data_IF_343221117637
#
_entry.id   IF_343221117637
#
_cell.length_a   1.000
_cell.length_b   1.000
_cell.length_c   1.000
_cell.angle_alpha   90.00
_cell.angle_beta   90.00
_cell.angle_gamma   90.00
#
_symmetry.space_group_name_H-M   'P 1'
#
loop_
_entity.id
_entity.type
_entity.pdbx_description
1 polymer ?
#
# COMPACT_ATOMS: atom_id res chain seq x y z
N UNK A 1 2.82 6.14 19.27
CA UNK A 1 3.94 6.61 18.48
C UNK A 1 3.67 5.46 17.05
N UNK A 2 4.02 4.04 17.37
CA UNK A 2 3.71 2.88 16.20
C UNK A 2 2.27 3.38 15.56
N UNK A 3 1.26 3.39 16.78
CA UNK A 3 0.13 3.59 15.63
C UNK A 3 0.45 4.66 14.85
N UNK A 4 0.69 5.72 15.16
CA UNK A 4 0.58 7.41 14.78
C UNK A 4 1.61 7.05 13.30
N UNK A 5 2.68 6.33 13.46
CA UNK A 5 3.30 6.07 12.69
C UNK A 5 2.57 5.73 10.97
N UNK A 6 2.19 4.53 11.77
CA UNK A 6 1.31 3.37 10.57
C UNK A 6 0.04 4.80 9.93
N UNK A 7 -0.63 5.30 10.69
CA UNK A 7 -1.70 6.18 10.12
C UNK A 7 -1.20 7.23 9.74
N UNK A 8 0.05 7.59 9.62
CA UNK A 8 0.84 8.53 9.03
C UNK A 8 1.27 8.09 7.70
N UNK A 9 1.52 6.81 7.53
CA UNK A 9 1.93 5.91 6.31
C UNK A 9 0.46 5.36 5.37
N UNK A 10 -0.69 5.24 6.25
CA UNK A 10 -1.36 4.94 5.38
C UNK A 10 -2.19 6.38 4.93
N UNK A 11 -2.36 7.49 5.57
CA UNK A 11 -2.94 8.81 4.87
C UNK A 11 -1.67 8.90 3.42
N UNK A 12 -0.80 8.91 3.68
CA UNK A 12 0.30 9.27 2.43
C UNK A 12 0.10 8.14 1.53
N UNK A 13 0.28 7.14 2.05
CA UNK A 13 -0.17 5.92 0.80
C UNK A 13 -1.65 6.20 -0.22
N UNK A 14 -2.80 6.61 0.75
CA UNK A 14 -4.13 6.75 0.49
C UNK A 14 -3.68 7.89 -0.74
N UNK A 15 -3.35 9.24 -0.54
CA UNK A 15 -3.66 10.01 -0.98
C UNK A 15 -2.26 9.76 -2.23
N UNK A 16 -1.26 8.68 -2.18
CA UNK A 16 -0.30 8.65 -3.03
C UNK A 16 -1.19 7.97 -4.34
N UNK A 17 -2.03 6.87 -3.89
CA UNK A 17 -2.79 5.66 -4.37
C UNK A 17 -3.65 6.77 -5.47
N UNK A 18 -4.69 8.15 -4.54
CA UNK A 18 -5.49 8.99 -5.38
C UNK A 18 -4.82 9.57 -6.19
N UNK A 19 -3.96 10.17 -6.32
CA UNK A 19 -3.40 11.49 -7.37
C UNK A 19 -2.68 10.08 -8.51
N UNK A 20 -2.38 9.22 -8.21
CA UNK A 20 -1.85 8.12 -9.34
C UNK A 20 -3.22 7.27 -9.94
N UNK A 21 -4.57 7.48 -9.73
CA UNK A 21 -5.88 6.74 -9.92
C UNK A 21 -6.08 7.99 -10.74
N UNK A 22 -6.58 9.00 -10.27
CA UNK A 22 -6.91 10.44 -10.82
C UNK A 22 -6.23 11.17 -12.19
N UNK A 23 -4.98 10.76 -11.94
CA UNK A 23 -4.42 11.46 -13.16
C UNK A 23 -3.68 10.10 -14.17
N UNK A 24 -3.61 9.09 -14.27
CA UNK A 24 -3.39 7.87 -14.80
C UNK A 24 -4.20 6.63 -15.10
N UNK A 25 -5.42 6.64 -14.04
CA UNK A 25 -6.37 5.51 -14.21
C UNK A 25 -5.70 4.32 -13.79
N UNK A 26 -4.46 4.31 -13.15
CA UNK A 26 -3.85 3.03 -12.47
C UNK A 26 -2.86 3.45 -11.95
N UNK A 27 -2.14 2.55 -10.99
CA UNK A 27 -0.64 2.29 -10.90
C UNK A 27 -0.51 1.31 -10.44
N UNK A 28 1.19 0.79 -10.65
CA UNK A 28 1.77 -0.52 -9.87
C UNK A 28 2.12 -0.25 -8.80
N UNK A 29 2.02 -1.42 -7.74
CA UNK A 29 2.12 -1.07 -6.69
C UNK A 29 3.23 -0.24 -5.62
N UNK A 30 3.29 0.60 -5.06
CA UNK A 30 4.62 0.98 -4.20
C UNK A 30 4.55 0.66 -3.03
N UNK A 31 5.82 1.04 -2.49
CA UNK A 31 5.91 1.33 -0.73
C UNK A 31 6.05 2.66 -0.82
N UNK A 32 5.36 2.89 0.57
CA UNK A 32 5.62 3.88 1.29
C UNK A 32 6.66 3.55 2.88
N UNK A 33 7.77 4.39 3.14
CA UNK A 33 8.67 3.83 4.27
C UNK A 33 9.06 4.92 5.52
N UNK A 34 8.49 4.50 6.75
CA UNK A 34 9.32 5.34 7.40
C UNK A 34 10.76 5.20 7.83
N UNK A 35 11.40 5.91 8.27
CA UNK A 35 13.39 6.00 8.92
C UNK A 35 12.82 6.55 10.44
N UNK A 36 13.94 5.51 11.12
CA UNK A 36 13.85 5.88 12.78
C UNK A 36 13.79 7.89 12.87
N UNK A 37 14.72 8.36 11.95
CA UNK A 37 14.59 9.82 12.18
C UNK A 37 13.59 10.38 11.61
N UNK A 38 12.35 9.63 11.25
CA UNK A 38 10.86 10.16 11.15
C UNK A 38 10.68 10.26 9.45
N UNK A 39 12.37 10.38 8.89
CA UNK A 39 11.76 10.60 7.44
C UNK A 39 11.07 9.43 6.40
N UNK A 40 10.35 10.11 5.56
CA UNK A 40 9.34 9.29 4.95
C UNK A 40 9.69 8.90 3.20
N UNK A 41 10.08 7.90 2.51
CA UNK A 41 10.02 7.94 1.26
C UNK A 41 9.07 6.68 0.48
N UNK A 42 8.86 7.23 -0.69
CA UNK A 42 8.62 6.49 -1.76
C UNK A 42 9.34 5.56 -2.33
N UNK A 43 8.86 3.68 -2.34
CA UNK A 43 10.11 3.07 -3.12
C UNK A 43 8.63 2.40 -4.17
N UNK A 44 9.37 2.64 -5.27
CA UNK A 44 9.07 2.34 -6.37
C UNK A 44 9.72 1.30 -7.50
N UNK A 45 9.43 0.18 -8.15
CA UNK A 45 10.13 -0.83 -8.67
C UNK A 45 9.31 -0.57 -9.93
N UNK A 46 10.10 -0.46 -10.75
CA UNK A 46 9.76 -0.27 -12.52
C UNK A 46 9.75 -1.66 -12.97
N UNK A 47 8.67 -2.88 -13.40
CA UNK A 47 9.45 -3.94 -13.67
C UNK A 47 10.04 -3.76 -14.92
N UNK A 48 10.85 -4.39 -15.50
CA UNK A 48 11.20 -4.92 -16.67
C UNK A 48 10.37 -5.54 -17.81
N UNK A 49 9.57 -6.31 -16.98
CA UNK A 49 8.43 -6.66 -17.83
C UNK A 49 7.48 -5.63 -18.58
N UNK A 50 6.39 -5.87 -19.64
CA UNK A 50 5.37 -4.83 -20.01
C UNK A 50 4.47 -4.75 -19.19
N UNK A 51 3.93 -5.66 -18.19
CA UNK A 51 2.66 -5.52 -17.58
C UNK A 51 3.24 -7.05 -16.76
N UNK A 52 3.88 -6.77 -15.48
CA UNK A 52 3.57 -7.66 -14.34
C UNK A 52 2.26 -8.17 -13.39
N UNK A 53 2.00 -8.68 -13.14
CA UNK A 53 0.84 -8.90 -11.80
C UNK A 53 1.36 -7.80 -10.48
N UNK A 54 0.18 -7.51 -10.12
CA UNK A 54 0.66 -6.72 -9.08
C UNK A 54 1.21 -7.32 -7.97
N UNK A 55 1.10 -8.97 -7.63
CA UNK A 55 1.48 -9.70 -6.88
C UNK A 55 3.52 -9.99 -6.96
N UNK A 56 3.45 -9.85 -8.32
CA UNK A 56 4.86 -10.15 -8.46
C UNK A 56 5.67 -8.78 -8.15
N UNK A 57 4.94 -7.56 -8.02
CA UNK A 57 5.29 -6.53 -7.61
C UNK A 57 5.92 -6.20 -6.52
N UNK A 58 4.91 -6.13 -5.74
CA UNK A 58 4.47 -6.66 -4.72
C UNK A 58 5.66 -7.28 -3.86
N UNK A 59 5.81 -8.73 -4.42
CA UNK A 59 6.92 -9.39 -3.76
C UNK A 59 8.81 -8.99 -3.95
N UNK A 60 8.43 -8.20 -5.01
CA UNK A 60 9.70 -7.43 -5.60
C UNK A 60 9.78 -6.43 -4.25
N UNK A 61 8.49 -5.61 -4.14
CA UNK A 61 9.12 -4.43 -2.92
C UNK A 61 9.21 -5.16 -1.86
N UNK A 62 8.65 -6.37 -1.23
CA UNK A 62 9.38 -6.69 0.05
C UNK A 62 10.36 -7.30 0.24
N UNK A 63 10.89 -8.19 -1.06
CA UNK A 63 12.27 -8.32 -1.36
C UNK A 63 13.23 -7.64 -0.90
N UNK A 64 13.05 -6.37 -1.51
CA UNK A 64 14.36 -5.15 -1.96
C UNK A 64 14.29 -4.28 -0.37
N UNK A 65 12.74 -4.10 0.52
CA UNK A 65 12.67 -3.87 1.47
C UNK A 65 13.26 -4.70 2.66
N UNK A 66 13.03 -6.10 2.44
CA UNK A 66 13.91 -6.56 3.52
C UNK A 66 15.36 -6.36 3.24
N UNK A 67 15.71 -6.35 2.32
CA UNK A 67 17.50 -6.53 1.91
C UNK A 67 18.35 -5.30 2.41
N UNK A 68 17.12 -3.98 2.42
CA UNK A 68 17.50 -2.71 3.04
C UNK A 68 16.87 -2.18 4.54
N UNK A 69 16.15 -2.91 5.09
CA UNK A 69 15.75 -2.04 6.26
C UNK A 69 16.60 -2.32 7.89
N UNK A 70 17.46 -2.66 7.47
CA UNK A 70 18.55 -2.60 8.39
C UNK A 70 19.46 -0.98 8.04
N UNK A 71 19.84 -1.51 7.01
CA UNK A 71 20.89 -0.20 6.61
C UNK A 71 20.43 1.05 6.56
N UNK A 72 18.60 1.00 6.09
CA UNK A 72 18.30 2.30 6.04
C UNK A 72 17.64 2.83 7.33
N UNK A 73 17.69 2.02 8.21
CA UNK A 73 16.85 2.22 9.57
C UNK A 73 15.20 2.06 9.53
N UNK A 74 14.85 1.46 8.68
CA UNK A 74 13.10 1.09 8.65
C UNK A 74 12.36 0.74 10.40
N UNK A 75 11.30 1.86 9.82
CA UNK A 75 10.54 1.25 11.01
C UNK A 75 9.61 1.00 11.07
N UNK A 76 8.19 1.75 10.03
CA UNK A 76 7.56 1.69 9.98
C UNK A 76 7.57 1.59 8.24
N UNK A 77 6.19 0.38 7.28
CA UNK A 77 6.11 0.63 6.10
C UNK A 77 4.65 0.29 5.29
N UNK A 78 4.15 0.91 4.63
CA UNK A 78 3.06 0.32 3.74
C UNK A 78 3.15 0.19 2.27
N UNK A 79 2.52 -0.93 1.96
CA UNK A 79 2.26 -1.25 0.47
C UNK A 79 1.18 -1.10 0.03
N UNK A 80 1.26 -0.36 -0.88
CA UNK A 80 0.28 -0.09 -1.69
C UNK A 80 -0.31 -0.56 -3.24
N UNK A 81 -1.48 -1.08 -3.29
CA UNK A 81 -2.00 -2.14 -4.34
C UNK A 81 -2.96 -1.53 -4.84
N UNK A 82 -3.87 -1.35 -6.21
CA UNK A 82 -4.88 -1.62 -6.53
C UNK A 82 -5.42 -2.59 -6.92
N UNK A 83 -6.52 -3.75 -6.23
CA UNK A 83 -7.11 -4.86 -5.76
C UNK A 83 -8.12 -5.18 -6.48
N UNK A 84 -8.79 -6.12 -7.05
CA UNK A 84 -10.25 -6.36 -7.13
C UNK A 84 -10.67 -7.16 -6.23
N UNK A 85 -11.89 -6.89 -5.11
CA UNK A 85 -12.51 -7.77 -4.12
C UNK A 85 -13.64 -8.27 -4.28
N UNK A 86 -13.38 -9.37 -4.46
CA UNK A 86 -14.88 -10.19 -4.61
C UNK A 86 -15.87 -10.05 -3.28
N UNK A 87 -16.57 -9.63 -3.82
CA UNK A 87 -18.37 -8.83 -2.78
C UNK A 87 -18.61 -9.38 -1.95
N UNK A 88 -18.67 -8.44 -0.52
CA UNK A 88 -19.41 -8.65 0.15
C UNK A 88 -21.05 -7.58 -0.34
N UNK A 89 -21.71 -8.59 -0.39
CA UNK A 89 -23.37 -8.35 -0.43
C UNK A 89 -23.88 -7.37 -1.84
N UNK A 90 -23.09 -7.43 -2.91
CA UNK A 90 -23.22 -6.49 -4.54
C UNK A 90 -23.19 -7.03 -5.26
N UNK A 91 -23.81 -7.49 -6.68
CA UNK A 91 -23.32 -8.38 -8.24
C UNK A 91 -22.32 -8.16 -8.98
N UNK A 92 -21.38 -7.15 -8.50
CA UNK A 92 -20.05 -7.17 -9.46
C UNK A 92 -18.74 -6.83 -8.62
N UNK A 93 -17.37 -7.78 -8.58
CA UNK A 93 -16.59 -7.13 -8.01
C UNK A 93 -16.11 -5.19 -8.25
N UNK A 94 -15.56 -4.96 -6.94
CA UNK A 94 -14.86 -3.53 -6.24
C UNK A 94 -13.61 -3.52 -6.72
N UNK A 95 -13.05 -2.31 -7.08
CA UNK A 95 -11.58 -1.72 -7.29
C UNK A 95 -11.47 -1.17 -5.69
N UNK A 96 -10.05 -1.52 -4.79
CA UNK A 96 -9.73 -1.41 -4.07
C UNK A 96 -8.23 -0.91 -3.72
N UNK A 97 -8.08 0.03 -3.11
CA UNK A 97 -6.54 0.50 -2.24
C UNK A 97 -6.71 0.03 -1.65
N UNK A 98 -5.88 -1.79 -1.66
CA UNK A 98 -4.85 -2.01 -0.75
C UNK A 98 -3.61 -1.38 -0.02
N UNK A 99 -3.91 -1.28 1.37
CA UNK A 99 -2.45 -0.97 2.24
C UNK A 99 -2.16 -1.66 2.99
N UNK A 100 -1.16 -2.43 2.93
CA UNK A 100 -0.27 -3.67 3.85
C UNK A 100 0.38 -2.79 4.98
N UNK A 101 0.18 -2.47 6.10
CA UNK A 101 1.12 -1.99 6.82
C UNK A 101 1.66 -2.87 7.57
N UNK A 102 3.25 -2.66 8.09
CA UNK A 102 4.36 -3.56 8.85
C UNK A 102 5.07 -2.90 9.63
N UNK A 103 4.61 -3.22 10.93
CA UNK A 103 5.44 -1.93 11.58
C UNK A 103 6.60 -2.98 12.78
N UNK A 104 7.85 -2.21 13.28
CA UNK A 104 8.46 -2.75 13.54
C UNK A 104 8.11 -3.43 15.04
N UNK A 105 7.20 -2.79 15.78
CA UNK A 105 6.88 -2.93 17.18
C UNK A 105 5.32 -3.26 17.21
N UNK A 106 4.58 -2.90 16.33
CA UNK A 106 3.23 -2.83 16.00
C UNK A 106 2.76 -4.37 15.12
N UNK A 107 0.97 -4.83 15.53
CA UNK A 107 0.79 -5.38 14.93
C UNK A 107 0.86 -5.52 13.32
N UNK A 108 0.51 -5.85 12.62
CA UNK A 108 0.56 -5.55 11.00
C UNK A 108 -1.40 -5.22 10.78
N UNK A 109 -1.73 -4.78 9.69
CA UNK A 109 -2.56 -4.40 9.79
C UNK A 109 -2.90 -4.38 8.10
N UNK A 110 -4.22 -3.94 7.84
CA UNK A 110 -4.15 -4.47 6.06
C UNK A 110 -5.91 -3.64 6.22
N UNK A 111 -5.78 -2.83 5.21
CA UNK A 111 -6.58 -1.65 5.07
C UNK A 111 -6.88 -1.51 4.00
N UNK A 112 -8.51 -2.20 3.38
CA UNK A 112 -9.23 -1.61 2.04
C UNK A 112 -9.72 -0.79 2.05
N UNK A 113 -9.80 -0.01 1.07
CA UNK A 113 -10.37 1.08 0.45
C UNK A 113 -11.33 1.03 -1.02
N UNK A 114 -12.07 0.39 -0.76
CA UNK A 114 -13.28 0.67 -2.02
C UNK A 114 -13.21 1.47 -2.51
N UNK A 115 -13.36 2.24 -4.24
CA UNK A 115 -13.19 3.22 -4.82
C UNK A 115 -13.92 3.04 -6.08
N UNK A 116 -14.59 4.03 -7.10
CA UNK A 116 -15.36 4.34 -8.03
C UNK A 116 -14.59 5.46 -8.81
N UNK A 117 -13.72 5.01 -9.92
CA UNK A 117 -12.98 5.98 -10.62
C UNK A 117 -13.79 6.72 -11.75
N UNK A 118 -14.39 7.80 -11.82
CA UNK A 118 -15.07 8.15 -13.13
C UNK A 118 -14.63 9.71 -13.74
N UNK A 119 -14.68 9.87 -15.18
CA UNK A 119 -13.73 10.77 -15.94
C UNK A 119 -12.49 11.82 -14.62
N UNK A 120 -11.67 10.98 -14.32
CA UNK A 120 -10.72 11.18 -13.46
C UNK A 120 -10.85 11.78 -12.14
N UNK A 121 -11.86 11.52 -12.02
CA UNK A 121 -12.27 11.78 -10.56
C UNK A 121 -12.79 10.79 -9.33
N UNK A 122 -12.02 10.63 -7.97
CA UNK A 122 -12.07 8.85 -7.46
C UNK A 122 -13.39 9.46 -6.53
N UNK A 123 -14.11 9.02 -6.12
CA UNK A 123 -15.01 8.06 -5.04
C UNK A 123 -14.91 7.02 -3.96
N UNK A 124 -13.89 7.41 -2.54
CA UNK A 124 -13.64 6.69 -1.74
C UNK A 124 -14.62 6.20 -0.90
N UNK A 125 -14.64 4.93 -0.81
CA UNK A 125 -15.79 4.13 -0.46
C UNK A 125 -15.42 3.70 1.69
N UNK A 126 -16.19 3.09 1.98
CA UNK A 126 -15.69 3.13 3.50
C UNK A 126 -14.78 2.27 4.01
N UNK A 127 -13.73 2.93 4.74
CA UNK A 127 -12.45 2.01 4.64
C UNK A 127 -12.91 0.10 5.53
N UNK A 128 -12.15 -0.62 4.96
CA UNK A 128 -12.23 -1.60 6.12
C UNK A 128 -10.71 -2.30 6.28
N UNK A 129 -10.99 -2.04 8.08
CA UNK A 129 -9.18 -2.54 8.28
C UNK A 129 -8.95 -4.15 8.62
N UNK A 130 -8.55 -5.33 8.46
CA UNK A 130 -8.36 -6.52 8.76
C UNK A 130 -6.95 -6.79 10.05
N UNK A 131 -6.50 -7.75 10.40
CA UNK A 131 -5.38 -8.06 11.09
C UNK A 131 -4.78 -8.24 9.53
N UNK A 132 -3.55 -7.91 8.99
CA UNK A 132 -2.60 -8.46 8.16
C UNK A 132 -1.23 -9.43 8.27
N UNK A 133 -0.69 -9.45 7.85
CA UNK A 133 0.53 -10.07 7.84
C UNK A 133 2.19 -8.87 7.80
N UNK A 134 2.96 -9.90 8.47
CA UNK A 134 4.53 -9.23 9.09
C UNK A 134 4.95 -9.91 7.50
N UNK A 135 5.10 -8.64 6.56
CA UNK A 135 5.89 -9.16 5.59
C UNK A 135 7.32 -8.77 5.25
N UNK A 136 7.58 -7.41 6.17
CA UNK A 136 9.33 -6.70 5.66
C UNK A 136 9.95 -7.14 7.60
N UNK A 137 9.32 -7.25 9.14
CA UNK A 137 9.81 -7.07 9.76
C UNK A 137 9.74 -7.98 10.53
N UNK A 138 9.15 -9.22 10.36
CA UNK A 138 9.02 -10.37 10.81
C UNK A 138 9.79 -11.78 9.94
#
# INVERSE_FOLDING_TARGET
MSRDQMDVLLDDGIQSAKHFLETRGEFFPFAVVMKRNGEIKHVQLYPEDERPSSDAVVEKLVTALRQTRAEDDLISIAIVSDVRLPKFQQTHEVDAIRVELDDLEAQPVTCYLPYELASGVIALGEMRATRGESRVFR
#
